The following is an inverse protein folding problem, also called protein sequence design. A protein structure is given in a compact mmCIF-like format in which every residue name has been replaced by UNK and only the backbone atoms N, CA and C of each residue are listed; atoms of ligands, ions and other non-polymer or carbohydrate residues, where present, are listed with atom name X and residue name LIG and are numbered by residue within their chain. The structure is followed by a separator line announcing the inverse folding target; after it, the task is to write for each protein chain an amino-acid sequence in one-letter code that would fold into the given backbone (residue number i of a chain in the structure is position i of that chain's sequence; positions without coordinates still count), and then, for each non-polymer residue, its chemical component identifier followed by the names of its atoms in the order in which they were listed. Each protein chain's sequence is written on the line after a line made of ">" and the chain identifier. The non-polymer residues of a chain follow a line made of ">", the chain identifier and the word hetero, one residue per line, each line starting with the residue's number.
data_IF_476143000772
#
_entry.id   IF_476143000772
#
_cell.length_a   1.000
_cell.length_b   1.000
_cell.length_c   1.000
_cell.angle_alpha   90.00
_cell.angle_beta   90.00
_cell.angle_gamma   90.00
#
_symmetry.space_group_name_H-M   'P 1'
#
loop_
_entity.id
_entity.type
_entity.pdbx_description
1 polymer ?
#
# COMPACT_ATOMS: atom_id res chain seq x y z
N UNK A 1 9.62 12.13 5.93
CA UNK A 1 9.82 11.41 4.85
C UNK A 1 10.40 9.91 5.27
N UNK A 2 9.76 8.72 5.23
CA UNK A 2 9.84 7.72 5.84
C UNK A 2 11.10 7.30 5.26
N UNK A 3 11.58 5.77 6.36
CA UNK A 3 12.49 5.17 6.23
C UNK A 3 12.78 4.43 6.73
N UNK A 4 13.68 3.36 6.63
CA UNK A 4 14.04 1.98 7.34
C UNK A 4 13.57 2.27 8.76
N UNK A 5 14.33 3.05 9.30
CA UNK A 5 14.50 3.51 10.70
C UNK A 5 12.78 4.29 11.09
N UNK A 6 11.79 4.39 10.32
CA UNK A 6 10.86 5.05 10.91
C UNK A 6 10.18 4.18 11.86
N UNK A 7 9.58 4.15 12.99
CA UNK A 7 9.07 3.38 13.79
C UNK A 7 7.70 3.69 13.44
N UNK A 8 7.34 2.22 13.36
CA UNK A 8 5.68 2.12 13.37
C UNK A 8 4.73 2.70 14.36
N UNK A 9 3.52 3.21 13.44
CA UNK A 9 3.07 3.78 14.19
C UNK A 9 1.41 2.86 13.62
N UNK A 10 0.82 1.82 14.07
CA UNK A 10 -0.68 1.51 13.24
C UNK A 10 -1.55 2.68 13.81
N UNK A 11 -2.46 2.85 12.33
CA UNK A 11 -3.60 3.79 12.51
C UNK A 11 -5.11 3.01 12.52
N UNK A 12 -5.01 1.67 12.18
CA UNK A 12 -6.09 0.86 11.66
C UNK A 12 -5.85 -0.67 12.19
N UNK A 13 -6.99 -1.27 12.58
CA UNK A 13 -6.86 -2.98 12.70
C UNK A 13 -6.29 -3.63 12.07
N UNK A 14 -6.08 -3.05 10.92
CA UNK A 14 -5.27 -3.94 9.80
C UNK A 14 -3.64 -3.84 10.18
N UNK A 15 -3.66 -2.19 10.18
CA UNK A 15 -1.72 -1.75 10.16
C UNK A 15 -1.58 -2.41 11.43
N UNK A 16 -2.07 -2.79 12.60
CA UNK A 16 -1.96 -3.15 13.84
C UNK A 16 -1.49 -4.67 13.79
N UNK A 17 -2.35 -5.32 13.13
CA UNK A 17 -1.82 -6.88 12.31
C UNK A 17 -0.98 -7.04 11.95
N UNK A 18 -0.61 -6.11 10.80
CA UNK A 18 0.77 -6.18 9.48
C UNK A 18 1.93 -5.95 10.86
N UNK A 19 2.02 -4.80 11.77
CA UNK A 19 2.99 -4.58 12.39
C UNK A 19 2.68 -5.71 13.25
N UNK A 20 1.76 -6.66 13.82
CA UNK A 20 2.52 -7.76 14.45
C UNK A 20 2.98 -8.74 13.80
N UNK A 21 2.41 -8.96 12.54
CA UNK A 21 3.45 -10.29 11.66
C UNK A 21 4.57 -9.72 11.27
N UNK A 22 5.02 -8.39 11.04
CA UNK A 22 6.27 -7.84 11.14
C UNK A 22 7.06 -8.73 12.18
N UNK A 23 6.93 -7.76 13.29
CA UNK A 23 7.52 -8.76 14.70
C UNK A 23 8.00 -9.81 15.33
N UNK A 24 6.80 -10.56 14.79
CA UNK A 24 6.52 -12.42 14.86
C UNK A 24 7.75 -12.65 13.95
N UNK A 25 7.83 -12.23 13.05
CA UNK A 25 9.00 -12.65 11.90
C UNK A 25 10.27 -12.52 12.72
N UNK A 26 10.02 -11.44 12.74
CA UNK A 26 11.49 -11.07 13.73
C UNK A 26 12.17 -11.91 14.95
N UNK A 27 10.93 -12.29 15.92
CA UNK A 27 10.84 -12.89 16.96
C UNK A 27 11.44 -13.90 16.70
N UNK A 28 10.77 -15.14 15.81
CA UNK A 28 11.06 -16.64 14.95
C UNK A 28 12.42 -16.61 14.26
N UNK A 29 12.91 -15.67 13.84
CA UNK A 29 14.04 -15.44 12.87
C UNK A 29 15.35 -15.81 14.70
N UNK A 30 15.09 -14.68 15.45
CA UNK A 30 15.77 -14.18 16.61
C UNK A 30 15.68 -15.48 17.64
N UNK A 31 14.76 -16.48 17.64
CA UNK A 31 14.25 -17.22 18.88
C UNK A 31 14.63 -18.90 18.11
N UNK A 32 14.58 -18.70 17.02
CA UNK A 32 14.41 -20.49 16.09
C UNK A 32 15.98 -20.58 14.98
N UNK A 33 16.62 -19.19 14.65
CA UNK A 33 17.48 -19.22 13.84
C UNK A 33 16.40 -19.45 12.50
N UNK A 34 15.68 -18.88 11.88
CA UNK A 34 14.81 -19.38 11.23
C UNK A 34 15.37 -17.97 10.05
N UNK A 35 15.72 -18.47 8.83
CA UNK A 35 15.54 -17.41 7.68
C UNK A 35 14.95 -16.79 7.08
N UNK A 36 14.08 -15.54 7.91
CA UNK A 36 12.82 -14.64 7.74
C UNK A 36 13.03 -13.46 7.38
N UNK A 37 12.90 -13.18 6.29
CA UNK A 37 12.59 -11.38 6.30
C UNK A 37 11.54 -10.92 5.87
N UNK A 38 11.26 -9.65 6.25
CA UNK A 38 10.43 -8.69 5.46
C UNK A 38 10.63 -7.80 4.99
N UNK A 39 9.52 -7.55 4.03
CA UNK A 39 9.68 -6.90 3.01
C UNK A 39 8.89 -5.22 3.15
N UNK A 40 9.97 -4.28 3.08
CA UNK A 40 8.63 -3.16 3.79
C UNK A 40 8.39 -2.80 1.21
N UNK A 41 7.53 -2.91 1.68
CA UNK A 41 6.22 -3.19 0.64
C UNK A 41 5.20 -1.45 0.73
N UNK A 42 5.50 -0.77 -0.37
CA UNK A 42 4.52 0.48 -0.25
C UNK A 42 3.07 0.28 -1.34
N UNK A 43 2.65 1.31 -1.60
CA UNK A 43 1.33 0.50 -2.04
C UNK A 43 1.69 0.27 -3.74
N UNK A 44 0.82 -0.89 -3.80
CA UNK A 44 0.81 -1.32 -5.22
C UNK A 44 -0.34 -1.05 -5.94
N UNK A 45 -0.47 -0.45 -7.08
CA UNK A 45 -1.54 -0.59 -8.48
C UNK A 45 -1.32 -1.32 -9.88
N UNK A 46 -2.46 -1.99 -9.87
CA UNK A 46 -2.51 -2.66 -11.42
C UNK A 46 -4.04 -2.35 -11.76
N UNK A 47 -4.41 -2.98 -13.14
CA UNK A 47 -5.55 -1.86 -13.88
C UNK A 47 -6.55 -2.66 -13.21
N UNK A 48 -6.27 -3.77 -12.48
CA UNK A 48 -7.56 -4.77 -11.55
C UNK A 48 -7.53 -4.18 -10.03
N UNK A 49 -6.94 -3.14 -9.66
CA UNK A 49 -7.35 -2.72 -8.59
C UNK A 49 -9.01 -2.29 -7.99
N UNK A 50 -9.04 -2.77 -7.10
CA UNK A 50 -10.75 -2.54 -6.48
C UNK A 50 -10.69 -1.45 -6.64
N UNK A 51 -11.93 -0.93 -7.10
CA UNK A 51 -13.08 -0.09 -6.80
C UNK A 51 -12.78 1.04 -5.86
N UNK A 52 -13.09 0.99 -4.89
CA UNK A 52 -12.93 1.52 -3.50
C UNK A 52 -11.75 2.62 -3.51
N UNK A 53 -10.57 1.90 -3.65
CA UNK A 53 -8.88 2.21 -3.27
C UNK A 53 -8.81 3.51 -4.55
N UNK A 54 -7.89 4.49 -3.82
CA UNK A 54 -8.04 5.94 -4.18
C UNK A 54 -7.55 6.09 -6.09
N UNK A 55 -7.02 4.91 -6.51
CA UNK A 55 -6.15 4.93 -8.11
C UNK A 55 -7.47 4.93 -8.71
N UNK A 56 -8.29 4.17 -8.37
CA UNK A 56 -9.37 3.50 -8.88
C UNK A 56 -10.74 4.08 -9.31
N UNK A 57 -10.89 4.54 -8.12
CA UNK A 57 -11.88 5.56 -7.69
C UNK A 57 -11.68 7.12 -8.31
N UNK A 58 -10.17 7.65 -8.78
CA UNK A 58 -9.62 8.46 -9.33
C UNK A 58 -10.08 8.20 -10.82
N UNK A 59 -9.24 7.51 -11.55
CA UNK A 59 -9.69 6.77 -12.95
C UNK A 59 -10.95 6.54 -13.49
N UNK A 60 -11.76 5.61 -12.65
CA UNK A 60 -13.36 6.04 -13.10
C UNK A 60 -13.80 7.16 -12.37
N UNK A 61 -13.62 8.05 -11.92
CA UNK A 61 -14.14 9.40 -11.90
C UNK A 61 -13.77 10.54 -13.09
N UNK A 62 -12.34 10.24 -13.41
CA UNK A 62 -12.15 10.77 -14.83
C UNK A 62 -13.05 10.50 -15.78
N UNK A 63 -12.92 9.29 -16.36
CA UNK A 63 -13.70 8.88 -17.44
C UNK A 63 -15.09 9.10 -17.39
N UNK A 64 -16.07 8.97 -16.07
CA UNK A 64 -17.52 9.59 -16.23
C UNK A 64 -17.89 10.83 -15.78
N UNK A 65 -16.94 11.83 -15.60
CA UNK A 65 -16.29 13.23 -15.88
C UNK A 65 -16.36 13.40 -17.57
N UNK A 66 -15.29 13.09 -18.16
CA UNK A 66 -15.31 13.04 -19.80
C UNK A 66 -16.44 12.52 -20.38
N UNK A 67 -17.26 11.44 -19.88
CA UNK A 67 -18.82 11.08 -20.56
C UNK A 67 -19.96 11.93 -20.11
N UNK A 68 -19.81 12.58 -19.04
CA UNK A 68 -20.52 13.88 -18.67
C UNK A 68 -21.83 13.27 -17.81
N UNK A 69 -21.07 12.20 -16.89
CA UNK A 69 -22.20 11.47 -16.12
C UNK A 69 -21.49 11.40 -14.44
N UNK A 70 -20.80 12.73 -14.54
CA UNK A 70 -20.63 13.34 -13.48
C UNK A 70 -19.36 14.33 -13.49
N UNK A 71 -19.55 15.64 -12.36
CA UNK A 71 -18.82 16.92 -12.71
C UNK A 71 -17.79 17.17 -12.03
N UNK A 72 -17.58 16.90 -10.64
CA UNK A 72 -16.31 16.82 -10.01
C UNK A 72 -16.32 15.31 -9.49
N UNK A 73 -15.27 14.87 -8.18
CA UNK A 73 -14.61 13.79 -7.72
C UNK A 73 -14.38 14.56 -6.28
N UNK A 74 -14.76 13.67 -5.29
CA UNK A 74 -14.18 14.29 -3.68
C UNK A 74 -13.18 13.28 -3.80
N UNK A 75 -11.95 13.90 -3.19
CA UNK A 75 -11.54 12.76 -2.59
C UNK A 75 -10.95 13.38 -1.02
N UNK A 76 -10.15 12.77 -0.03
CA UNK A 76 -10.32 13.06 1.00
C UNK A 76 -8.87 14.17 1.22
N UNK A 77 -7.89 13.53 2.06
CA UNK A 77 -6.46 14.55 2.15
C UNK A 77 -5.58 14.97 0.50
N UNK A 78 -5.67 16.00 0.20
CA UNK A 78 -4.94 15.99 -1.25
C UNK A 78 -3.85 16.43 -1.09
N UNK A 79 -3.05 16.22 0.42
CA UNK A 79 -1.96 16.87 0.57
C UNK A 79 -0.72 15.85 0.79
N UNK A 80 -1.73 14.45 1.14
CA UNK A 80 -1.15 13.15 1.17
C UNK A 80 -0.04 12.75 0.23
N UNK A 81 1.29 12.80 0.23
CA UNK A 81 2.15 11.99 -0.41
C UNK A 81 2.62 10.53 -0.01
N UNK A 82 2.59 9.85 -1.15
CA UNK A 82 2.47 8.14 -1.12
C UNK A 82 3.67 7.59 -2.30
N UNK A 83 4.37 6.88 -1.79
CA UNK A 83 5.10 5.74 -2.70
C UNK A 83 4.08 5.06 -3.50
N UNK A 84 3.93 4.75 -4.87
CA UNK A 84 3.34 3.92 -5.61
C UNK A 84 3.99 2.94 -6.43
N UNK A 85 3.68 2.25 -6.75
CA UNK A 85 4.20 1.33 -7.64
C UNK A 85 3.17 0.20 -9.02
N UNK A 86 3.48 -0.04 -9.41
CA UNK A 86 3.33 -1.14 -10.71
C UNK A 86 3.15 -2.38 -9.42
N UNK A 87 1.82 -3.46 -9.52
CA UNK A 87 2.62 -4.69 -8.74
C UNK A 87 3.26 -5.60 -9.49
N UNK A 88 3.07 -5.15 -11.13
CA UNK A 88 4.10 -6.18 -11.81
C UNK A 88 5.56 -6.23 -11.70
N UNK A 89 5.99 -4.93 -11.31
CA UNK A 89 7.26 -4.53 -11.16
C UNK A 89 8.18 -5.50 -10.06
N UNK A 90 7.01 -5.62 -9.03
CA UNK A 90 7.76 -6.25 -7.65
C UNK A 90 7.36 -7.37 -7.92
N UNK A 91 6.83 -8.69 -8.65
CA UNK A 91 6.87 -9.63 -8.95
C UNK A 91 8.19 -9.78 -9.96
N UNK A 92 8.69 -9.15 -10.53
CA UNK A 92 9.52 -9.47 -11.50
C UNK A 92 11.00 -9.22 -10.97
N UNK A 93 10.80 -8.46 -9.87
CA UNK A 93 12.15 -8.09 -8.73
C UNK A 93 12.48 -9.72 -8.04
N UNK A 94 13.08 -10.59 -9.04
CA UNK A 94 13.94 -11.77 -8.29
C UNK A 94 15.40 -11.56 -7.75
N UNK A 95 16.09 -11.52 -6.98
CA UNK A 95 17.75 -11.45 -6.35
C UNK A 95 18.13 -11.89 -7.96
#
# INVERSE_FOLDING_TARGET
>A
MQRETTPFYPRSPYAAAKAYAYWIAVNYRESYGMHASNGILFNHESPIRGETFVTRKITRAVAAIELGLQDRIFLGNLHARRDSGHARALAIKRP
#
